data_IF_306766732264
#
_entry.id   IF_306766732264
#
_cell.length_a   1.000
_cell.length_b   1.000
_cell.length_c   1.000
_cell.angle_alpha   90.00
_cell.angle_beta   90.00
_cell.angle_gamma   90.00
#
_symmetry.space_group_name_H-M   'P 1'
#
loop_
_entity.id
_entity.type
_entity.pdbx_description
1 polymer ?
#
# COMPACT_ATOMS: atom_id res chain seq x y z
N UNK A 1 -21.81 -6.04 32.22
CA UNK A 1 -20.66 -6.56 31.37
C UNK A 1 -19.39 -5.92 31.95
N UNK A 2 -18.23 -7.04 32.10
CA UNK A 2 -17.09 -6.93 32.96
C UNK A 2 -16.18 -5.87 31.65
N UNK A 3 -15.68 -4.70 31.47
CA UNK A 3 -14.83 -4.43 30.43
C UNK A 3 -13.94 -4.97 29.96
N UNK A 4 -13.59 -4.42 28.91
CA UNK A 4 -12.21 -5.27 28.24
C UNK A 4 -11.11 -4.13 28.42
N UNK A 5 -10.54 -5.00 28.95
CA UNK A 5 -9.02 -4.21 29.20
C UNK A 5 -7.99 -4.27 28.45
N UNK A 6 -7.31 -3.03 27.68
CA UNK A 6 -6.22 -3.17 26.66
C UNK A 6 -5.38 -2.79 27.11
N UNK A 7 -4.14 -3.50 27.00
CA UNK A 7 -2.53 -3.02 27.03
C UNK A 7 -2.23 -2.09 25.95
N UNK A 8 -2.19 -0.91 25.61
CA UNK A 8 -1.44 -0.17 24.46
C UNK A 8 0.11 -0.07 24.55
N UNK A 9 0.66 -0.64 23.81
CA UNK A 9 1.98 -0.39 23.26
C UNK A 9 2.61 0.08 22.50
N UNK A 10 2.91 1.56 22.84
CA UNK A 10 3.29 2.88 22.07
C UNK A 10 2.04 4.24 22.08
N UNK A 11 2.47 5.33 22.67
CA UNK A 11 1.66 6.33 22.83
C UNK A 11 1.99 7.75 21.41
N UNK A 12 2.43 7.08 20.26
CA UNK A 12 2.48 7.94 19.41
C UNK A 12 2.13 8.62 18.85
N UNK A 13 1.81 9.20 17.69
CA UNK A 13 0.77 9.95 16.72
C UNK A 13 -0.43 8.43 16.91
N UNK A 14 -0.27 7.57 16.34
CA UNK A 14 -1.39 6.51 16.33
C UNK A 14 -2.21 6.28 17.57
N UNK A 15 -1.24 5.68 18.54
CA UNK A 15 -1.42 5.49 20.31
C UNK A 15 -2.39 6.73 20.63
N UNK A 16 -1.76 7.80 21.09
CA UNK A 16 -2.51 9.08 21.17
C UNK A 16 -3.84 9.05 20.65
N UNK A 17 -3.86 8.96 19.39
CA UNK A 17 -4.87 8.96 18.40
C UNK A 17 -6.19 8.04 18.92
N UNK A 18 -5.66 7.10 19.17
CA UNK A 18 -6.39 5.62 19.50
C UNK A 18 -7.22 6.32 20.94
N UNK A 19 -5.99 6.45 21.91
CA UNK A 19 -6.20 6.73 23.36
C UNK A 19 -7.80 8.06 23.24
N UNK A 20 -6.92 8.70 22.64
CA UNK A 20 -8.33 9.93 22.64
C UNK A 20 -9.23 10.00 22.00
N UNK A 21 -10.00 9.22 20.56
CA UNK A 21 -10.93 8.83 20.33
C UNK A 21 -11.97 8.29 21.19
N UNK A 22 -11.29 6.97 21.77
CA UNK A 22 -11.45 5.72 22.59
C UNK A 22 -12.39 6.63 24.16
N UNK A 23 -11.22 7.99 24.18
CA UNK A 23 -11.88 8.61 25.60
C UNK A 23 -13.30 9.32 25.43
N UNK A 24 -13.24 10.04 24.03
CA UNK A 24 -13.94 11.16 23.67
C UNK A 24 -15.15 10.25 23.14
N UNK A 25 -15.26 9.08 22.53
CA UNK A 25 -16.30 8.31 21.85
C UNK A 25 -16.76 7.06 22.72
N UNK A 26 -15.98 6.54 23.81
CA UNK A 26 -16.30 5.41 24.73
C UNK A 26 -17.66 5.09 24.91
N UNK A 27 -18.92 5.98 25.22
CA UNK A 27 -20.16 5.70 25.21
C UNK A 27 -20.43 4.94 24.09
N UNK A 28 -20.58 5.55 23.11
CA UNK A 28 -20.84 4.95 21.37
C UNK A 28 -19.88 4.15 21.33
N UNK A 29 -19.38 3.71 21.59
CA UNK A 29 -17.75 2.65 21.30
C UNK A 29 -18.81 1.28 21.63
N UNK A 30 -18.91 1.71 23.12
CA UNK A 30 -19.39 0.62 24.28
C UNK A 30 -20.74 0.30 23.86
N UNK A 31 -21.49 0.69 23.34
CA UNK A 31 -23.18 0.58 22.85
C UNK A 31 -22.81 -0.37 21.72
N UNK A 32 -21.91 -0.41 20.60
CA UNK A 32 -21.39 -0.88 19.34
C UNK A 32 -20.95 -1.79 19.69
N UNK A 33 -20.06 -2.20 20.94
CA UNK A 33 -19.27 -3.34 21.04
C UNK A 33 -19.99 -4.17 21.94
N UNK A 34 -21.10 -3.91 22.64
CA UNK A 34 -21.81 -4.63 24.30
C UNK A 34 -21.22 -4.47 25.63
N UNK A 35 -19.70 -3.94 25.65
CA UNK A 35 -19.37 -3.65 26.63
C UNK A 35 -18.67 -2.61 26.31
N UNK A 36 -17.78 -1.71 27.73
CA UNK A 36 -17.00 -0.96 27.40
C UNK A 36 -15.91 -1.83 27.40
N UNK A 37 -14.56 -0.67 26.32
CA UNK A 37 -13.50 -1.25 26.26
C UNK A 37 -12.44 0.16 26.85
N UNK A 38 -11.42 -0.31 27.57
CA UNK A 38 -10.71 0.43 28.32
C UNK A 38 -9.53 0.14 28.24
N UNK A 39 -8.70 1.30 28.04
CA UNK A 39 -6.87 1.22 28.19
C UNK A 39 -6.68 1.11 29.71
N UNK A 40 -5.89 0.16 30.04
CA UNK A 40 -5.72 -0.61 31.60
C UNK A 40 -4.34 -0.17 31.70
N UNK A 41 -3.50 -0.23 30.48
CA UNK A 41 -1.83 0.11 30.96
C UNK A 41 -1.32 0.17 29.31
N UNK A 42 -0.70 1.82 29.30
CA UNK A 42 -0.16 1.82 28.60
C UNK A 42 1.42 1.43 28.61
N UNK A 43 2.44 1.09 27.59
CA UNK A 43 3.78 0.84 27.68
C UNK A 43 4.48 2.13 26.29
N UNK A 44 5.54 2.99 26.95
CA UNK A 44 6.19 4.03 25.97
C UNK A 44 7.68 4.12 26.82
N UNK A 45 8.55 4.46 26.18
CA UNK A 45 10.13 5.24 26.69
C UNK A 45 9.61 6.18 27.22
N UNK A 46 8.74 7.36 26.85
CA UNK A 46 8.67 8.38 26.97
C UNK A 46 7.35 8.27 28.31
N UNK A 47 7.97 8.09 29.50
CA UNK A 47 6.67 8.17 30.66
C UNK A 47 5.78 9.26 31.01
N UNK A 48 7.06 10.45 30.80
CA UNK A 48 6.53 11.42 31.19
C UNK A 48 5.47 12.37 30.07
N UNK A 49 5.74 12.48 28.85
CA UNK A 49 4.73 12.40 27.78
C UNK A 49 3.28 11.57 28.14
N UNK A 50 3.74 10.29 28.32
CA UNK A 50 2.90 8.80 28.28
C UNK A 50 1.59 9.60 29.62
N UNK A 51 1.75 9.76 30.93
CA UNK A 51 0.99 10.31 31.99
C UNK A 51 0.65 11.92 31.55
N UNK A 52 1.27 12.77 30.58
CA UNK A 52 0.33 13.81 30.40
C UNK A 52 -0.67 13.46 29.76
N UNK A 53 -0.59 12.83 28.51
CA UNK A 53 -1.74 12.07 27.48
C UNK A 53 -2.80 11.56 28.32
N UNK A 54 -2.19 10.68 29.06
CA UNK A 54 -3.44 9.63 29.88
C UNK A 54 -4.04 10.05 30.59
N UNK A 55 -3.33 11.48 31.46
CA UNK A 55 -3.92 12.35 32.64
C UNK A 55 -4.15 11.09 34.03
N UNK A 56 -2.97 10.43 34.08
CA UNK A 56 -3.07 9.13 35.20
C UNK A 56 -4.56 8.59 34.80
N UNK A 57 -4.89 8.27 33.83
CA UNK A 57 -6.23 7.32 33.68
C UNK A 57 -6.03 6.00 33.85
N UNK A 58 -4.71 5.24 34.03
CA UNK A 58 -4.64 4.33 33.49
C UNK A 58 -2.92 3.94 33.76
N UNK A 59 -2.42 2.86 34.24
CA UNK A 59 -1.21 2.38 34.86
C UNK A 59 -0.30 2.51 33.36
N UNK A 60 1.51 3.48 33.62
CA UNK A 60 2.02 3.66 32.78
C UNK A 60 3.29 3.02 32.80
N UNK A 61 3.97 2.26 32.16
CA UNK A 61 5.30 1.59 32.18
C UNK A 61 6.41 1.66 31.06
N UNK A 62 7.49 1.61 31.03
CA UNK A 62 8.26 1.44 29.51
C UNK A 62 8.82 0.10 29.66
N UNK A 63 8.03 -0.79 30.21
CA UNK A 63 8.06 -2.72 29.93
C UNK A 63 7.08 -3.14 29.20
N UNK A 64 6.99 -3.04 28.03
CA UNK A 64 6.33 -3.68 27.45
C UNK A 64 6.21 -5.03 27.56
N UNK A 65 7.10 -5.72 27.68
CA UNK A 65 6.79 -7.86 28.18
C UNK A 65 6.22 -7.54 29.33
N UNK A 66 6.02 -6.52 30.58
CA UNK A 66 5.31 -6.63 31.37
C UNK A 66 3.97 -6.92 31.48
N UNK A 67 3.33 -5.81 29.88
CA UNK A 67 2.18 -5.55 29.48
C UNK A 67 1.65 -7.02 28.53
N UNK A 68 2.06 -7.27 27.87
CA UNK A 68 1.78 -8.39 27.38
C UNK A 68 1.62 -9.95 28.32
N UNK A 69 2.25 -9.52 29.59
CA UNK A 69 2.30 -10.78 30.49
C UNK A 69 1.23 -10.60 31.42
N UNK A 70 0.93 -9.25 31.98
CA UNK A 70 0.26 -9.12 32.58
C UNK A 70 -1.44 -9.74 32.28
N UNK A 71 -1.95 -10.54 32.97
CA UNK A 71 -3.32 -11.65 33.39
C UNK A 71 -4.33 -10.57 33.18
N UNK A 72 -4.07 -9.35 33.63
CA UNK A 72 -5.28 -8.29 33.47
C UNK A 72 -5.70 -7.72 32.05
N UNK A 73 -4.86 -7.94 31.20
CA UNK A 73 -4.76 -7.43 30.04
C UNK A 73 -5.66 -8.42 29.30
N UNK A 74 -6.77 -8.23 28.38
CA UNK A 74 -7.38 -9.09 27.69
C UNK A 74 -6.94 -8.83 26.10
N UNK A 75 -7.07 -7.55 25.81
CA UNK A 75 -5.91 -7.50 24.32
C UNK A 75 -5.25 -6.44 24.08
N UNK A 76 -4.08 -6.83 23.51
CA UNK A 76 -2.99 -6.27 23.34
C UNK A 76 -2.44 -4.88 21.90
N UNK A 77 -2.82 -4.33 22.02
CA UNK A 77 -2.80 -3.05 20.69
C UNK A 77 -1.71 -2.67 20.58
N UNK A 78 -0.57 -3.51 19.74
CA UNK A 78 0.66 -2.89 19.18
C UNK A 78 0.90 -1.78 18.15
N UNK A 79 1.15 -0.89 18.74
CA UNK A 79 1.64 0.51 17.73
C UNK A 79 2.92 1.47 17.82
N UNK A 80 3.64 0.22 17.99
CA UNK A 80 5.56 1.29 18.37
C UNK A 80 6.07 1.51 17.05
N UNK A 81 5.79 -0.02 16.22
CA UNK A 81 6.49 0.33 14.52
C UNK A 81 7.90 -0.85 14.83
N UNK A 82 8.61 -0.90 14.02
CA UNK A 82 9.45 -1.99 13.26
C UNK A 82 8.98 -2.95 13.68
N UNK A 83 9.86 -4.08 13.41
CA UNK A 83 9.62 -6.00 13.18
C UNK A 83 10.46 -6.67 13.79
N UNK A 84 11.75 -6.32 14.60
CA UNK A 84 11.83 -7.14 15.45
C UNK A 84 10.97 -7.39 16.99
N UNK A 85 11.24 -5.89 17.80
CA UNK A 85 10.64 -6.08 18.87
C UNK A 85 8.83 -6.26 18.94
N UNK A 86 8.52 -5.88 18.16
CA UNK A 86 7.12 -6.07 17.86
C UNK A 86 6.86 -7.63 17.84
N UNK A 87 7.72 -8.17 17.17
CA UNK A 87 7.28 -9.47 16.18
C UNK A 87 7.55 -10.26 18.07
N UNK A 88 8.57 -9.96 18.86
CA UNK A 88 8.61 -10.99 19.82
C UNK A 88 7.39 -10.42 20.98
N UNK A 89 7.18 -9.61 20.99
CA UNK A 89 5.79 -8.35 21.80
C UNK A 89 4.51 -9.39 20.97
N UNK A 90 4.29 -9.69 19.95
CA UNK A 90 3.02 -9.92 19.02
C UNK A 90 3.01 -11.38 19.64
N UNK A 91 3.59 -12.51 19.01
CA UNK A 91 4.18 -13.68 19.56
C UNK A 91 3.79 -13.83 21.14
N UNK A 92 4.56 -13.12 22.21
CA UNK A 92 4.48 -13.40 23.11
C UNK A 92 3.10 -13.44 24.05
N UNK A 93 2.40 -12.00 23.46
CA UNK A 93 0.74 -12.21 23.75
C UNK A 93 0.31 -13.07 23.30
N UNK A 94 -0.08 -13.22 21.55
CA UNK A 94 -0.63 -14.62 21.46
C UNK A 94 -0.53 -16.11 22.10
N UNK A 95 1.22 -16.04 22.66
CA UNK A 95 1.53 -17.18 23.50
C UNK A 95 0.63 -17.16 25.18
N UNK A 96 0.84 -15.81 25.40
CA UNK A 96 -0.09 -15.40 26.59
C UNK A 96 -1.78 -15.57 26.74
N UNK A 97 -2.17 -16.11 25.57
CA UNK A 97 -4.04 -15.78 24.89
C UNK A 97 -4.11 -14.39 24.95
N UNK A 98 -3.55 -13.66 24.55
CA UNK A 98 -3.75 -12.30 24.37
C UNK A 98 -4.77 -12.65 22.78
N UNK A 99 -5.78 -11.63 22.42
CA UNK A 99 -5.66 -11.29 20.96
C UNK A 99 -5.40 -10.26 20.75
N UNK A 100 -4.72 -9.79 19.52
CA UNK A 100 -3.93 -8.67 19.17
C UNK A 100 -4.44 -7.91 18.26
N UNK A 101 -3.93 -6.54 18.16
CA UNK A 101 -4.77 -5.59 17.13
C UNK A 101 -3.48 -4.90 17.03
N UNK A 102 -3.08 -4.71 15.67
CA UNK A 102 -1.84 -4.15 15.25
C UNK A 102 -2.19 -2.85 13.90
N UNK A 103 -1.44 -2.33 13.92
CA UNK A 103 -0.95 -0.94 12.67
C UNK A 103 0.43 -1.56 11.76
N UNK A 104 1.11 -1.98 12.02
CA UNK A 104 2.33 -2.36 11.91
C UNK A 104 2.48 -3.18 10.52
N UNK A 105 2.48 -2.73 9.29
CA UNK A 105 2.12 -3.64 8.02
C UNK A 105 3.80 -4.32 7.91
N UNK A 106 4.94 -3.62 8.27
CA UNK A 106 6.26 -4.21 7.82
C UNK A 106 6.12 -5.41 8.79
N UNK A 107 5.46 -5.52 10.06
CA UNK A 107 5.58 -6.51 11.00
C UNK A 107 4.98 -7.38 10.13
N UNK A 108 3.16 -7.31 9.59
CA UNK A 108 2.97 -8.49 8.50
C UNK A 108 3.24 -8.92 7.33
N UNK A 109 3.82 -8.21 6.58
CA UNK A 109 4.42 -8.62 5.55
C UNK A 109 5.73 -9.04 5.47
N UNK A 110 6.44 -9.17 6.15
CA UNK A 110 7.95 -10.03 6.69
C UNK A 110 7.31 -11.46 7.54
N UNK A 111 6.59 -11.05 8.85
CA UNK A 111 6.09 -11.98 9.54
C UNK A 111 4.65 -12.62 9.83
N UNK A 112 3.56 -12.24 8.85
CA UNK A 112 2.57 -12.19 9.06
C UNK A 112 1.89 -13.73 8.94
N UNK A 113 2.68 -14.59 8.13
CA UNK A 113 2.76 -15.88 8.05
C UNK A 113 2.79 -16.39 9.37
N UNK A 114 4.21 -16.40 10.02
CA UNK A 114 4.38 -17.17 11.34
C UNK A 114 3.32 -16.28 12.41
N UNK A 115 2.92 -15.30 12.39
CA UNK A 115 2.09 -14.67 13.53
C UNK A 115 0.52 -15.36 13.70
N UNK A 116 0.30 -15.70 12.17
CA UNK A 116 -1.23 -15.64 11.97
C UNK A 116 -1.08 -17.49 12.03
N UNK A 117 -0.15 -18.10 11.79
CA UNK A 117 -0.50 -20.00 12.47
C UNK A 117 -0.02 -19.81 13.90
N UNK A 118 0.64 -18.75 14.81
CA UNK A 118 0.99 -18.39 16.36
C UNK A 118 -0.82 -18.31 16.56
N UNK A 119 -1.43 -17.52 16.25
CA UNK A 119 -2.63 -16.89 16.32
C UNK A 119 -3.43 -18.27 16.34
N UNK A 120 -4.33 -18.93 15.50
CA UNK A 120 -4.63 -19.74 15.08
C UNK A 120 -4.61 -20.98 15.87
N UNK A 121 -3.20 -21.54 16.35
CA UNK A 121 -2.88 -22.46 16.72
C UNK A 121 -3.44 -22.20 18.57
N UNK A 122 -3.22 -20.94 18.86
CA UNK A 122 -3.59 -20.84 20.02
C UNK A 122 -5.56 -20.38 19.94
N UNK A 123 -5.93 -20.07 19.30
CA UNK A 123 -6.94 -19.78 19.12
C UNK A 123 -7.37 -18.31 19.86
N UNK A 124 -6.14 -17.23 19.35
CA UNK A 124 -7.00 -15.79 19.54
C UNK A 124 -7.01 -14.94 18.20
N UNK A 125 -7.49 -14.10 18.26
CA UNK A 125 -7.84 -13.03 16.85
C UNK A 125 -6.46 -11.96 17.00
N UNK A 126 -5.82 -11.67 15.43
CA UNK A 126 -5.36 -10.68 15.23
C UNK A 126 -5.73 -9.87 13.99
N UNK A 127 -5.95 -9.01 14.75
CA UNK A 127 -6.74 -7.93 13.88
C UNK A 127 -5.73 -6.57 13.61
N UNK A 128 -5.91 -6.36 12.31
CA UNK A 128 -4.94 -5.15 11.87
C UNK A 128 -5.33 -4.19 10.59
N UNK A 129 -6.90 -4.08 10.62
CA UNK A 129 -7.20 -2.90 9.54
C UNK A 129 -6.36 -1.83 9.76
N UNK A 130 -5.62 -1.01 10.72
CA UNK A 130 -5.26 -0.41 10.16
C UNK A 130 -3.46 -0.31 9.68
N UNK A 131 -3.37 -1.36 9.11
CA UNK A 131 -2.19 -1.52 8.97
C UNK A 131 -2.23 -1.12 7.56
N UNK A 132 -3.30 -1.09 6.85
CA UNK A 132 -3.55 -0.69 5.43
C UNK A 132 -4.30 0.57 5.00
N UNK A 133 -3.76 1.66 4.49
CA UNK A 133 -5.11 2.41 3.93
C UNK A 133 -5.57 3.36 5.44
N UNK A 134 -5.15 3.26 6.42
CA UNK A 134 -4.97 4.26 7.62
C UNK A 134 -7.13 4.57 7.67
N UNK A 135 -7.28 5.23 7.53
CA UNK A 135 -8.91 5.81 7.71
C UNK A 135 -10.01 4.92 6.91
N UNK A 136 -9.80 3.94 5.71
CA UNK A 136 -10.46 3.57 4.80
C UNK A 136 -10.55 2.08 5.43
N UNK A 137 -11.81 1.75 5.19
CA UNK A 137 -12.04 0.36 6.07
C UNK A 137 -11.56 -0.63 5.02
N UNK A 138 -10.32 -1.11 4.51
CA UNK A 138 -9.86 -2.01 2.87
C UNK A 138 -10.14 -3.35 3.49
N UNK A 139 -9.15 -3.64 4.67
CA UNK A 139 -9.29 -5.19 5.20
C UNK A 139 -10.96 -5.93 5.49
N UNK A 140 -11.56 -4.82 6.10
CA UNK A 140 -12.60 -5.23 6.37
C UNK A 140 -13.58 -5.84 4.68
N UNK A 141 -13.51 -4.31 4.20
CA UNK A 141 -14.25 -4.77 3.06
C UNK A 141 -13.76 -6.25 2.38
N UNK A 142 -12.37 -6.50 1.84
CA UNK A 142 -11.94 -7.68 1.41
C UNK A 142 -12.15 -8.79 2.29
N UNK A 143 -11.76 -8.61 3.13
CA UNK A 143 -12.04 -9.72 4.43
C UNK A 143 -13.78 -10.62 4.69
N UNK A 144 -14.50 -9.36 4.46
CA UNK A 144 -15.97 -9.69 4.64
C UNK A 144 -16.84 -9.04 4.13
N UNK A 145 -16.63 -7.88 3.41
CA UNK A 145 -17.90 -7.27 2.35
C UNK A 145 -18.00 -7.78 0.82
N UNK A 146 -16.49 -8.62 0.79
CA UNK A 146 -16.77 -8.83 -0.68
C UNK A 146 -16.82 -10.57 -1.14
N UNK A 147 -16.53 -11.05 0.15
CA UNK A 147 -16.70 -12.65 0.64
C UNK A 147 -17.25 -13.47 -0.84
N UNK A 148 -18.80 -12.94 -1.45
CA UNK A 148 -19.36 -13.44 -2.54
C UNK A 148 -18.39 -13.66 -3.51
N UNK A 149 -17.55 -12.59 -3.62
CA UNK A 149 -16.58 -12.39 -4.83
C UNK A 149 -15.59 -13.10 -5.01
N UNK A 150 -14.98 -13.43 -6.46
CA UNK A 150 -13.59 -13.87 -6.99
C UNK A 150 -12.56 -12.85 -7.12
N UNK A 151 -12.07 -11.87 -7.09
CA UNK A 151 -10.82 -10.71 -6.46
C UNK A 151 -10.59 -10.89 -8.03
N UNK A 152 -10.78 -10.64 -8.85
CA UNK A 152 -9.81 -10.86 -9.87
C UNK A 152 -8.54 -9.63 -9.74
N UNK A 153 -8.25 -8.53 -9.72
CA UNK A 153 -7.56 -7.28 -9.43
C UNK A 153 -7.89 -6.29 -8.52
N UNK A 154 -6.68 -5.77 -7.90
CA UNK A 154 -7.18 -4.83 -6.86
C UNK A 154 -6.03 -3.80 -7.41
N UNK A 155 -5.96 -2.40 -7.71
CA UNK A 155 -5.44 -1.25 -7.61
C UNK A 155 -5.43 0.02 -6.47
N UNK A 156 -3.92 0.51 -6.25
CA UNK A 156 -4.46 1.29 -4.89
C UNK A 156 -3.26 2.37 -5.14
N UNK A 157 -4.14 3.69 -5.01
CA UNK A 157 -3.07 4.25 -4.44
C UNK A 157 -2.85 4.70 -2.96
N UNK A 158 -1.90 4.16 -2.44
CA UNK A 158 -1.87 3.33 -0.71
C UNK A 158 -0.55 4.53 -0.08
N UNK A 159 0.29 5.26 -0.65
CA UNK A 159 1.29 6.14 -0.25
C UNK A 159 0.58 7.35 -0.29
N UNK A 160 0.51 8.32 0.95
CA UNK A 160 0.00 9.79 0.57
C UNK A 160 1.23 10.49 0.28
N UNK A 161 2.26 10.10 0.70
CA UNK A 161 3.55 10.85 0.52
C UNK A 161 4.09 11.21 -1.04
N UNK A 162 3.83 9.92 -1.93
CA UNK A 162 4.00 9.83 -3.12
C UNK A 162 3.24 10.56 -3.92
N UNK A 163 1.66 10.32 -3.83
CA UNK A 163 0.51 10.32 -4.20
C UNK A 163 0.68 12.54 -4.15
N UNK A 164 0.83 12.89 -3.28
CA UNK A 164 1.17 14.45 -2.78
C UNK A 164 2.33 14.93 -4.07
N UNK A 165 3.57 14.12 -3.78
CA UNK A 165 4.46 14.77 -4.38
C UNK A 165 4.09 14.33 -6.19
N UNK A 166 3.17 13.94 -6.60
CA UNK A 166 2.81 13.46 -8.03
C UNK A 166 2.16 14.49 -8.79
N UNK A 167 1.40 15.05 -7.63
CA UNK A 167 -0.08 15.63 -7.95
C UNK A 167 0.91 17.08 -7.75
N UNK A 168 1.72 17.47 -7.03
CA UNK A 168 2.32 19.03 -6.82
C UNK A 168 3.59 19.26 -8.23
N UNK A 169 4.21 17.84 -8.58
CA UNK A 169 4.66 17.86 -9.90
C UNK A 169 3.96 18.13 -11.07
N UNK A 170 2.79 17.52 -10.99
CA UNK A 170 1.85 18.32 -12.26
C UNK A 170 1.43 19.31 -11.96
N UNK A 171 0.45 20.08 -10.98
CA UNK A 171 0.09 21.31 -10.71
C UNK A 171 1.48 22.43 -10.82
N UNK A 172 2.64 22.17 -10.66
CA UNK A 172 2.87 23.21 -10.67
C UNK A 172 4.50 22.83 -11.64
N UNK A 173 4.34 22.21 -12.49
CA UNK A 173 5.46 21.91 -13.21
C UNK A 173 6.94 22.01 -12.79
N UNK A 174 7.08 21.70 -11.69
CA UNK A 174 8.32 21.69 -10.66
C UNK A 174 8.72 20.02 -10.79
N UNK A 175 10.18 19.80 -10.23
CA UNK A 175 11.14 18.73 -10.65
C UNK A 175 10.40 18.15 -8.85
N UNK A 176 10.94 16.70 -9.52
CA UNK A 176 10.79 15.93 -8.09
C UNK A 176 11.60 16.20 -6.51
N UNK A 177 13.09 16.63 -6.67
CA UNK A 177 13.86 17.06 -5.82
C UNK A 177 13.08 18.25 -4.97
N UNK A 178 12.34 19.55 -5.76
CA UNK A 178 11.77 20.70 -5.30
C UNK A 178 10.78 20.33 -4.51
N UNK A 179 9.57 19.25 -4.83
CA UNK A 179 8.25 19.12 -4.55
C UNK A 179 8.87 17.99 -3.23
N UNK A 180 9.71 17.01 -3.50
CA UNK A 180 10.09 16.71 -2.15
C UNK A 180 10.48 17.40 -0.82
N UNK A 181 11.05 18.34 -0.92
CA UNK A 181 11.83 19.53 -0.24
C UNK A 181 10.32 19.82 0.47
N UNK A 182 9.35 20.36 -0.17
CA UNK A 182 8.21 21.36 0.44
C UNK A 182 6.92 19.90 0.62
N UNK A 183 7.17 18.96 0.63
CA UNK A 183 6.41 17.68 1.16
C UNK A 183 6.98 17.40 3.00
N UNK A 184 8.66 17.43 2.80
CA UNK A 184 9.25 17.68 4.21
C UNK A 184 9.13 18.47 4.81
N UNK A 185 9.15 19.82 4.41
CA UNK A 185 9.07 21.35 5.50
C UNK A 185 6.97 20.86 5.65
N UNK A 186 6.10 20.33 4.92
CA UNK A 186 4.90 20.57 5.41
C UNK A 186 4.46 19.18 6.01
N UNK A 187 5.54 18.10 6.13
CA UNK A 187 5.26 16.97 7.05
C UNK A 187 4.64 15.69 6.45
N UNK A 188 4.46 16.01 5.23
CA UNK A 188 4.26 14.71 4.36
C UNK A 188 4.85 13.78 4.19
N UNK A 189 6.44 14.30 4.06
CA UNK A 189 7.94 12.82 3.81
C UNK A 189 8.74 13.40 5.00
N UNK A 190 9.08 12.61 5.74
CA UNK A 190 10.11 12.52 6.62
C UNK A 190 11.62 12.63 6.25
N UNK A 191 12.74 12.88 6.80
CA UNK A 191 13.96 13.45 6.66
C UNK A 191 14.60 12.52 5.96
N UNK A 192 14.22 11.06 5.85
CA UNK A 192 14.39 10.18 5.29
C UNK A 192 13.58 9.36 4.66
N UNK A 193 12.94 9.55 3.36
CA UNK A 193 11.63 9.27 2.64
C UNK A 193 11.74 7.95 1.99
N UNK A 194 13.03 7.81 1.88
CA UNK A 194 13.11 6.66 1.01
C UNK A 194 12.06 5.06 0.84
N UNK A 195 11.80 4.78 2.01
CA UNK A 195 10.60 3.98 2.55
C UNK A 195 9.38 4.36 1.54
N UNK A 196 9.25 5.24 1.53
CA UNK A 196 8.02 6.14 0.88
C UNK A 196 7.99 6.22 -0.60
N UNK A 197 8.85 6.91 -0.94
CA UNK A 197 9.91 7.11 -2.39
C UNK A 197 9.44 6.41 -3.03
N UNK A 198 10.40 5.44 -2.99
CA UNK A 198 10.68 3.75 -3.47
C UNK A 198 9.95 2.90 -3.54
N UNK A 199 8.42 3.43 -3.20
CA UNK A 199 7.46 2.17 -3.12
C UNK A 199 7.66 1.15 -1.71
N UNK A 200 8.31 0.73 -0.89
CA UNK A 200 8.57 -0.01 -0.36
C UNK A 200 6.99 0.09 0.51
N UNK A 201 6.91 1.56 0.96
CA UNK A 201 5.56 1.28 2.12
C UNK A 201 3.88 0.51 1.52
N UNK A 202 4.13 1.14 -0.08
CA UNK A 202 3.29 0.27 -0.70
C UNK A 202 3.28 -0.85 -0.65
N UNK A 203 4.25 -1.74 -0.95
CA UNK A 203 4.67 -3.03 -1.66
C UNK A 203 3.95 -3.91 -0.50
N UNK A 204 4.51 -3.10 1.02
CA UNK A 204 4.28 -4.18 2.31
C UNK A 204 2.56 -4.28 2.64
N UNK A 205 2.29 -2.61 1.93
CA UNK A 205 0.26 -2.66 2.38
C UNK A 205 -0.49 -3.56 0.83
N UNK A 206 0.20 -3.60 -0.18
CA UNK A 206 -0.13 -4.27 -1.28
C UNK A 206 -0.17 -5.67 -1.01
N UNK A 207 0.79 -6.33 -0.64
CA UNK A 207 1.14 -7.80 0.11
C UNK A 207 0.17 -8.29 1.15
N UNK A 208 -0.50 -7.47 2.14
CA UNK A 208 -1.14 -8.00 3.13
C UNK A 208 -2.59 -8.31 2.01
N UNK A 209 -2.71 -7.23 1.29
CA UNK A 209 -3.91 -7.24 0.70
C UNK A 209 -4.06 -8.17 -0.51
N UNK A 210 -3.32 -8.53 -1.53
CA UNK A 210 -2.93 -9.66 -2.09
C UNK A 210 -3.38 -10.99 -1.31
N UNK A 211 -2.81 -11.23 -0.47
CA UNK A 211 -2.62 -12.47 0.96
C UNK A 211 -4.28 -12.46 0.79
N UNK A 212 -5.24 -11.48 1.38
CA UNK A 212 -6.65 -11.62 1.79
C UNK A 212 -7.13 -11.78 0.20
N UNK A 213 -7.07 -11.33 -0.90
CA UNK A 213 -7.65 -11.21 -1.84
C UNK A 213 -8.09 -12.71 -2.25
N UNK A 214 -6.50 -13.16 -2.96
CA UNK A 214 -6.37 -14.35 -3.29
C UNK A 214 -6.32 -15.64 -2.44
N UNK A 215 -6.05 -15.42 -1.16
CA UNK A 215 -6.14 -16.94 -0.22
C UNK A 215 -4.44 -17.68 -0.26
N UNK A 216 -3.73 -16.22 -0.26
CA UNK A 216 -1.90 -16.61 -0.96
C UNK A 216 -1.21 -16.32 0.83
N UNK A 217 -0.34 -17.11 0.60
CA UNK A 217 0.53 -16.69 1.98
C UNK A 217 1.86 -15.15 1.63
N UNK A 218 1.84 -14.28 2.75
CA UNK A 218 2.69 -13.14 2.62
C UNK A 218 4.05 -13.51 1.51
N UNK A 219 4.04 -12.70 0.67
CA UNK A 219 4.94 -12.70 -0.33
C UNK A 219 5.54 -11.67 -0.56
N UNK A 220 5.83 -10.51 0.32
CA UNK A 220 6.39 -9.14 0.37
C UNK A 220 7.90 -9.01 -0.65
N UNK A 221 8.45 -10.69 -0.63
CA UNK A 221 9.78 -10.79 -0.70
C UNK A 221 10.24 -10.88 -2.57
N UNK A 222 8.52 -10.68 -3.00
CA UNK A 222 9.03 -11.49 -4.38
C UNK A 222 8.06 -10.20 -4.94
N UNK A 223 7.62 -9.10 -4.21
CA UNK A 223 6.91 -8.30 -5.28
C UNK A 223 7.93 -7.31 -5.91
N UNK A 224 7.31 -7.24 -7.16
CA UNK A 224 7.92 -6.03 -8.04
C UNK A 224 8.41 -4.37 -7.58
N UNK A 225 9.18 -3.37 -7.02
CA UNK A 225 9.28 -2.37 -6.94
C UNK A 225 9.28 -1.75 -7.86
N UNK A 226 9.25 -0.43 -7.83
CA UNK A 226 10.26 0.74 -8.63
C UNK A 226 9.15 1.93 -7.70
N UNK A 227 10.46 2.87 -7.65
CA UNK A 227 9.93 4.41 -6.75
C UNK A 227 9.51 5.90 -7.80
N UNK A 228 9.51 6.80 -7.46
CA UNK A 228 9.16 8.22 -8.06
C UNK A 228 10.57 8.45 -8.17
N UNK A 229 11.39 8.18 -7.46
CA UNK A 229 12.48 9.25 -7.55
C UNK A 229 12.96 9.49 -9.24
N UNK A 230 12.90 8.77 -10.12
CA UNK A 230 13.56 9.09 -11.17
C UNK A 230 12.52 9.34 -12.55
N UNK A 231 11.27 10.20 -11.93
CA UNK A 231 10.35 10.60 -12.65
C UNK A 231 10.59 11.93 -13.06
N UNK A 232 10.83 12.44 -14.28
CA UNK A 232 10.97 13.46 -14.73
C UNK A 232 9.37 14.73 -14.90
N UNK A 233 9.42 15.64 -14.82
CA UNK A 233 7.98 16.56 -14.91
C UNK A 233 8.17 16.81 -16.63
N UNK A 234 8.65 16.18 -17.27
CA UNK A 234 8.65 16.03 -18.78
C UNK A 234 7.67 15.05 -18.82
N UNK A 235 7.85 14.01 -18.21
CA UNK A 235 7.03 12.80 -18.27
C UNK A 235 5.46 13.16 -18.23
N UNK A 236 5.18 13.64 -16.91
CA UNK A 236 4.38 14.48 -16.15
C UNK A 236 3.39 15.15 -17.89
N UNK A 237 3.75 16.04 -17.80
CA UNK A 237 3.55 16.72 -18.67
C UNK A 237 2.86 15.97 -20.35
N UNK A 238 3.67 15.01 -20.80
CA UNK A 238 3.75 14.34 -21.76
C UNK A 238 2.19 13.09 -21.76
N UNK A 239 2.24 12.66 -20.31
CA UNK A 239 1.20 11.73 -19.49
C UNK A 239 -0.05 12.40 -19.81
N UNK A 240 -0.27 13.96 -19.06
CA UNK A 240 -1.13 14.84 -19.64
C UNK A 240 -1.69 14.92 -20.79
N UNK A 241 -0.94 15.70 -21.93
CA UNK A 241 -1.00 15.42 -23.41
C UNK A 241 -1.48 14.36 -24.06
N UNK A 242 -1.24 13.27 -23.60
CA UNK A 242 -1.66 12.01 -23.88
C UNK A 242 -3.07 11.58 -23.22
N UNK A 243 -3.63 12.05 -22.09
CA UNK A 243 -4.50 12.09 -21.83
C UNK A 243 -5.08 11.05 -20.52
N UNK A 244 -3.79 11.02 -20.01
CA UNK A 244 -3.06 10.18 -18.78
C UNK A 244 -3.04 11.05 -17.21
N UNK A 245 -3.01 10.40 -16.19
CA UNK A 245 -2.13 11.06 -15.15
C UNK A 245 -1.38 9.82 -14.60
N UNK A 246 -0.20 10.08 -13.91
CA UNK A 246 1.08 9.45 -13.30
C UNK A 246 0.17 9.34 -11.78
N UNK A 247 0.65 7.77 -11.34
CA UNK A 247 0.32 7.41 -10.29
C UNK A 247 1.16 6.06 -9.68
N UNK A 248 1.98 6.16 -8.19
CA UNK A 248 2.15 5.23 -7.79
C UNK A 248 1.06 4.41 -7.60
N UNK A 249 1.13 2.77 -8.02
CA UNK A 249 0.13 2.34 -7.97
C UNK A 249 1.09 0.77 -7.41
N UNK A 250 0.21 0.42 -6.61
CA UNK A 250 -0.24 -0.60 -5.83
C UNK A 250 -0.82 -1.88 -6.81
N UNK A 251 -0.59 -2.94 -7.65
CA UNK A 251 -0.96 -3.88 -8.22
C UNK A 251 -0.94 -5.53 -8.04
N UNK A 252 -2.17 -5.60 -7.40
CA UNK A 252 -2.04 -7.50 -7.72
C UNK A 252 -3.20 -8.10 -8.53
N UNK A 253 -3.22 -8.97 -8.85
CA UNK A 253 -4.21 -9.55 -9.95
C UNK A 253 -3.69 -10.99 -10.05
N UNK A 254 -5.28 -11.01 -10.06
CA UNK A 254 -4.98 -13.52 -10.45
C UNK A 254 -4.93 -13.19 -11.91
N UNK A 255 -4.20 -14.12 -12.13
CA UNK A 255 -4.05 -14.49 -13.73
C UNK A 255 -4.23 -16.29 -13.82
N UNK A 256 -3.85 -16.62 -14.82
CA UNK A 256 -4.00 -18.23 -15.17
C UNK A 256 -2.27 -18.56 -14.98
N UNK A 257 -1.63 -17.50 -15.13
CA UNK A 257 -0.06 -18.13 -14.56
C UNK A 257 0.16 -17.77 -13.23
N UNK A 258 -0.62 -17.22 -12.58
CA UNK A 258 -0.23 -16.74 -11.07
C UNK A 258 -0.89 -15.60 -10.74
N UNK A 259 0.14 -14.90 -9.94
CA UNK A 259 -0.45 -13.63 -9.15
C UNK A 259 0.50 -12.25 -8.98
N UNK A 260 0.19 -11.36 -10.19
CA UNK A 260 1.13 -10.26 -10.26
C UNK A 260 0.94 -9.24 -8.47
N UNK A 261 2.24 -9.44 -8.69
CA UNK A 261 2.63 -7.88 -7.08
C UNK A 261 3.61 -7.39 -7.37
N UNK A 262 2.78 -6.16 -7.87
CA UNK A 262 3.87 -4.97 -8.07
C UNK A 262 3.83 -3.54 -7.99
N UNK A 263 4.75 -2.70 -7.72
CA UNK A 263 4.47 -1.29 -7.36
C UNK A 263 5.45 -0.43 -7.93
N UNK A 264 4.54 0.18 -8.80
CA UNK A 264 5.69 1.28 -9.49
C UNK A 264 4.90 2.23 -10.21
N UNK A 265 5.32 3.68 -10.85
CA UNK A 265 4.72 4.67 -11.40
C UNK A 265 3.98 4.03 -12.36
N UNK A 266 2.34 4.07 -12.27
CA UNK A 266 1.63 4.15 -13.72
C UNK A 266 1.30 5.27 -14.61
N UNK A 267 0.91 4.80 -15.23
CA UNK A 267 0.27 6.09 -16.56
C UNK A 267 -1.79 5.64 -16.48
N UNK A 268 -2.68 6.24 -15.80
CA UNK A 268 -3.90 5.87 -15.89
C UNK A 268 -4.50 7.07 -16.70
N UNK A 269 -5.60 6.49 -17.73
CA UNK A 269 -6.92 7.64 -18.29
C UNK A 269 -7.23 8.61 -17.30
N UNK A 270 -7.09 9.75 -17.68
CA UNK A 270 -7.92 10.42 -16.87
C UNK A 270 -8.94 10.72 -16.65
N UNK A 271 -9.87 9.57 -17.33
CA UNK A 271 -11.43 9.23 -17.04
C UNK A 271 -11.45 8.48 -16.03
N UNK A 272 -10.27 8.15 -15.28
CA UNK A 272 -11.08 6.87 -14.57
C UNK A 272 -10.84 7.72 -13.25
N UNK A 273 -11.76 7.57 -12.06
CA UNK A 273 -12.05 8.05 -11.06
C UNK A 273 -10.48 8.28 -10.07
N UNK A 274 -10.04 6.54 -9.98
CA UNK A 274 -8.50 6.96 -9.42
C UNK A 274 -7.47 7.79 -10.09
N UNK A 275 -7.65 7.78 -11.21
CA UNK A 275 -6.55 9.29 -11.61
C UNK A 275 -6.84 10.37 -10.83
N UNK A 276 -7.91 10.56 -10.77
CA UNK A 276 -8.37 11.86 -9.59
C UNK A 276 -8.21 11.70 -8.71
N UNK A 277 -7.55 10.97 -7.84
CA UNK A 277 -7.16 10.84 -6.49
C UNK A 277 -5.79 12.05 -5.71
N UNK A 278 -6.15 13.22 -5.57
CA UNK A 278 -5.28 14.08 -5.47
C UNK A 278 -4.68 14.36 -4.31
N UNK A 279 -3.38 14.77 -3.98
CA UNK A 279 -2.67 15.37 -2.50
C UNK A 279 -2.37 14.10 -2.07
N UNK A 280 -2.62 14.37 -0.41
CA UNK A 280 -2.20 12.70 0.64
C UNK A 280 -3.17 12.16 0.32
N UNK A 281 -4.53 12.25 -0.62
CA UNK A 281 -5.51 11.33 -0.23
C UNK A 281 -4.87 9.56 -0.78
N UNK A 282 -5.32 8.93 0.06
CA UNK A 282 -5.86 7.52 -0.80
C UNK A 282 -6.81 6.54 -1.36
N UNK A 283 -6.46 5.89 -2.26
CA UNK A 283 -7.69 4.94 -2.52
C UNK A 283 -7.81 3.50 -3.37
N UNK A 284 -8.14 2.76 -3.21
CA UNK A 284 -8.22 1.44 -3.08
C UNK A 284 -9.56 0.94 -4.33
N UNK A 285 -9.18 0.50 -5.49
CA UNK A 285 -9.90 0.31 -6.42
C UNK A 285 -9.81 -1.54 -6.37
N UNK A 286 -10.98 -2.45 -6.27
CA UNK A 286 -10.93 -3.37 -6.29
C UNK A 286 -11.66 -3.88 -7.15
N UNK A 287 -11.79 -5.28 -8.16
CA UNK A 287 -12.87 -5.87 -8.85
C UNK A 287 -12.86 -7.17 -8.59
N UNK A 288 -13.94 -7.41 -8.70
CA UNK A 288 -15.10 -9.06 -8.07
C UNK A 288 -15.68 -9.56 -9.38
N UNK A 289 -15.32 -10.46 -9.52
CA UNK A 289 -16.67 -10.52 -10.98
C UNK A 289 -17.49 -11.23 -10.11
N UNK A 290 -18.67 -10.73 -9.32
CA UNK A 290 -19.79 -10.66 -9.17
C UNK A 290 -20.08 -9.10 -8.80
N UNK A 291 -19.71 -8.26 -8.23
CA UNK A 291 -20.26 -6.90 -7.90
C UNK A 291 -19.10 -5.76 -8.98
N UNK A 292 -18.09 -5.89 -9.60
CA UNK A 292 -17.42 -5.33 -10.75
C UNK A 292 -16.77 -4.34 -9.64
N UNK A 293 -16.20 -3.34 -10.11
CA UNK A 293 -15.17 -2.44 -9.81
C UNK A 293 -15.90 -1.71 -8.92
N UNK A 294 -14.88 -1.57 -6.92
CA UNK A 294 -15.59 -0.76 -5.97
C UNK A 294 -14.57 0.22 -5.41
N UNK A 295 -14.44 0.89 -5.48
CA UNK A 295 -13.69 2.47 -5.23
C UNK A 295 -14.20 2.97 -3.79
N UNK A 296 -12.79 2.62 -2.76
CA UNK A 296 -12.92 2.92 -0.98
C UNK A 296 -11.53 4.17 -1.46
N UNK A 297 -12.22 5.22 -0.45
CA UNK A 297 -11.35 6.85 -1.18
C UNK A 297 -11.21 7.14 0.49
N UNK A 298 -10.21 7.99 1.12
CA UNK A 298 -10.46 8.14 1.97
C UNK A 298 -8.88 9.00 2.50
N UNK A 299 -8.34 9.22 3.88
CA UNK A 299 -7.24 9.56 4.27
C UNK A 299 -6.22 8.30 4.81
N UNK A 300 -5.40 8.05 4.02
CA UNK A 300 -4.06 6.69 4.11
C UNK A 300 -3.52 6.99 5.74
N UNK A 301 -3.31 7.74 5.87
CA UNK A 301 -2.61 7.98 7.33
C UNK A 301 -3.50 9.26 8.22
N UNK A 302 -2.54 9.09 9.44
CA UNK A 302 -3.24 10.19 10.45
C UNK A 302 -3.63 9.68 11.62
N UNK A 303 -3.25 10.85 12.68
CA UNK A 303 -3.85 10.17 14.16
C UNK A 303 -5.38 9.49 14.46
N UNK A 304 -6.10 10.55 14.02
CA UNK A 304 -7.31 9.92 14.54
C UNK A 304 -7.95 9.01 13.22
N UNK A 305 -7.79 9.50 11.65
CA UNK A 305 -8.17 8.01 10.82
C UNK A 305 -7.47 6.69 10.76
N UNK A 306 -6.20 6.69 11.94
CA UNK A 306 -5.59 5.54 11.64
C UNK A 306 -6.49 4.80 13.29
N UNK A 307 -6.33 5.50 13.64
CA UNK A 307 -7.07 4.95 15.54
C UNK A 307 -8.68 4.81 14.86
N UNK A 308 -9.18 5.29 14.39
CA UNK A 308 -10.78 4.88 14.05
C UNK A 308 -10.98 3.24 13.42
N UNK A 309 -9.91 3.06 12.55
CA UNK A 309 -9.14 1.68 12.14
C UNK A 309 -8.92 0.73 13.30
N UNK A 310 -7.74 1.08 13.93
CA UNK A 310 -8.14 0.44 14.96
C UNK A 310 -8.10 0.01 16.65
N UNK A 311 -9.90 1.24 16.29
CA UNK A 311 -11.08 0.83 17.60
C UNK A 311 -12.22 -0.02 16.84
N UNK A 312 -12.00 0.29 14.99
CA UNK A 312 -12.82 -1.07 14.71
C UNK A 312 -12.40 -2.09 14.89
N UNK A 313 -11.07 -2.36 14.95
CA UNK A 313 -10.77 -3.68 15.25
C UNK A 313 -10.86 -4.19 16.68
N UNK A 314 -10.17 -3.80 17.47
CA UNK A 314 -11.01 -3.66 19.19
C UNK A 314 -12.40 -3.92 19.11
N UNK A 315 -13.44 -3.21 18.85
CA UNK A 315 -14.76 -3.38 18.33
C UNK A 315 -14.85 -5.41 18.34
N UNK A 316 -14.61 -5.14 17.31
CA UNK A 316 -14.64 -6.47 16.60
C UNK A 316 -13.91 -7.57 17.15
N UNK A 317 -13.17 -7.74 17.87
CA UNK A 317 -12.29 -8.39 18.86
C UNK A 317 -13.01 -8.17 20.29
N UNK A 318 -13.69 -7.39 20.53
CA UNK A 318 -14.35 -7.67 21.76
C UNK A 318 -16.13 -8.00 21.45
N UNK A 319 -16.60 -8.18 20.34
CA UNK A 319 -17.72 -8.59 20.55
C UNK A 319 -17.46 -10.20 20.10
N UNK A 320 -16.29 -10.53 19.58
CA UNK A 320 -16.23 -12.45 19.13
C UNK A 320 -15.10 -12.62 20.07
N UNK A 321 -14.88 -11.93 21.56
CA UNK A 321 -13.89 -12.44 22.56
C UNK A 321 -14.19 -13.78 23.25
N UNK A 322 -15.53 -13.75 22.92
CA UNK A 322 -15.91 -15.35 23.96
C UNK A 322 -16.39 -16.32 22.44
N UNK A 323 -16.44 -15.92 21.79
CA UNK A 323 -16.69 -16.74 20.17
C UNK A 323 -15.83 -18.47 20.48
N UNK A 324 -16.28 -18.94 20.19
CA UNK A 324 -15.79 -20.25 19.34
C UNK A 324 -14.51 -19.86 18.41
N UNK A 325 -13.09 -20.09 18.76
CA UNK A 325 -12.39 -20.03 17.44
C UNK A 325 -12.70 -20.08 15.67
N UNK A 326 -13.56 -21.37 15.81
CA UNK A 326 -14.30 -21.87 14.26
C UNK A 326 -15.10 -21.19 14.12
N UNK A 327 -15.95 -20.32 15.07
CA UNK A 327 -16.82 -19.18 14.41
C UNK A 327 -16.32 -18.15 13.91
N UNK A 328 -14.96 -17.39 13.96
CA UNK A 328 -14.70 -16.32 13.97
C UNK A 328 -13.88 -15.56 12.25
N UNK A 329 -14.36 -14.51 11.74
CA UNK A 329 -13.72 -14.27 10.49
C UNK A 329 -12.57 -14.74 10.29
N UNK A 330 -11.31 -15.40 9.48
CA UNK A 330 -10.31 -15.92 9.46
C UNK A 330 -9.32 -14.96 8.87
N UNK A 331 -8.57 -15.09 9.98
CA UNK A 331 -7.22 -13.81 9.39
C UNK A 331 -6.90 -12.98 8.15
N UNK A 332 -6.87 -14.06 6.92
CA UNK A 332 -7.06 -14.28 5.74
C UNK A 332 -8.11 -13.79 4.82
N UNK A 333 -9.16 -13.81 5.09
CA UNK A 333 -10.53 -14.63 4.66
C UNK A 333 -10.77 -15.79 4.31
N UNK A 334 -9.78 -16.52 3.81
CA UNK A 334 -9.53 -17.90 3.78
C UNK A 334 -9.92 -18.95 5.09
N UNK A 335 -10.35 -20.16 4.73
CA UNK A 335 -9.96 -21.25 6.24
C UNK A 335 -8.67 -21.38 5.84
N UNK A 336 -7.49 -21.42 7.25
CA UNK A 336 -6.36 -22.02 7.20
C UNK A 336 -6.05 -23.36 5.87
N UNK A 337 -6.59 -24.00 6.25
CA UNK A 337 -6.78 -25.47 5.26
C UNK A 337 -7.60 -25.33 3.69
N UNK A 338 -7.91 -24.20 3.48
CA UNK A 338 -8.39 -23.95 2.19
C UNK A 338 -7.73 -22.76 1.34
N UNK A 339 -6.10 -22.28 2.08
CA UNK A 339 -5.18 -21.13 1.80
C UNK A 339 -4.57 -22.07 0.18
N UNK A 340 -4.35 -21.48 -0.87
CA UNK A 340 -3.65 -21.62 -1.96
C UNK A 340 -1.97 -21.16 -1.90
N UNK A 341 -1.36 -21.66 -2.78
CA UNK A 341 -0.01 -21.04 -2.94
C UNK A 341 0.09 -20.94 -4.27
N UNK A 342 -0.67 -20.06 -5.39
CA UNK A 342 -0.56 -19.33 -6.09
C UNK A 342 0.75 -18.62 -6.26
N UNK A 343 2.06 -19.05 -7.56
CA UNK A 343 3.43 -18.37 -8.01
C UNK A 343 3.19 -16.89 -8.19
N UNK A 344 4.09 -16.00 -7.32
CA UNK A 344 4.23 -14.80 -7.73
C UNK A 344 4.80 -14.66 -9.37
N UNK A 345 4.44 -13.88 -10.40
CA UNK A 345 4.20 -13.96 -11.70
C UNK A 345 6.21 -12.85 -11.19
N UNK A 346 6.89 -13.39 -12.43
CA UNK A 346 7.93 -12.37 -12.45
C UNK A 346 7.57 -10.82 -13.22
N UNK A 347 8.17 -10.07 -13.10
CA UNK A 347 7.71 -9.03 -13.52
C UNK A 347 8.07 -9.48 -15.13
N UNK A 348 8.77 -9.81 -16.01
CA UNK A 348 9.11 -10.09 -16.95
C UNK A 348 8.08 -10.63 -17.93
N UNK A 349 6.89 -11.20 -17.06
CA UNK A 349 6.03 -12.52 -17.72
C UNK A 349 4.69 -11.25 -17.55
N UNK A 350 4.83 -10.65 -17.09
CA UNK A 350 3.76 -9.26 -16.81
C UNK A 350 2.95 -8.66 -18.51
N UNK A 351 1.74 -8.30 -18.56
CA UNK A 351 1.66 -8.08 -19.49
C UNK A 351 0.60 -6.70 -19.26
N UNK A 352 1.48 -5.53 -20.52
CA UNK A 352 0.68 -4.02 -20.20
C UNK A 352 1.13 -3.59 -20.88
N UNK A 353 0.41 -2.08 -21.03
CA UNK A 353 0.74 -1.46 -22.37
C UNK A 353 2.10 -0.39 -22.21
N UNK A 354 2.87 0.23 -22.86
CA UNK A 354 3.73 0.88 -22.20
C UNK A 354 3.90 2.42 -22.93
N UNK A 355 4.50 3.33 -21.75
CA UNK A 355 5.24 4.64 -22.51
C UNK A 355 6.30 4.50 -22.51
N UNK A 356 7.06 5.03 -23.70
CA UNK A 356 8.55 5.41 -24.46
C UNK A 356 8.37 6.65 -24.35
N UNK A 357 9.46 7.66 -23.59
CA UNK A 357 10.28 8.74 -23.82
C UNK A 357 11.88 8.15 -24.56
N UNK A 358 12.14 8.51 -25.45
CA UNK A 358 13.30 8.77 -26.60
C UNK A 358 13.50 10.24 -26.67
N UNK A 359 15.16 10.12 -26.29
CA UNK A 359 15.76 11.37 -27.16
C UNK A 359 16.44 10.97 -27.69
N UNK A 360 16.79 11.69 -29.42
CA UNK A 360 17.47 10.80 -30.71
C UNK A 360 17.66 12.14 -31.29
N UNK A 361 18.57 11.76 -31.73
CA UNK A 361 19.38 13.18 -32.81
C UNK A 361 18.13 13.27 -34.23
N UNK A 362 17.87 13.80 -34.39
CA UNK A 362 16.88 14.53 -35.80
C UNK A 362 17.38 14.67 -36.48
N UNK A 363 17.12 13.09 -37.16
CA UNK A 363 17.66 12.82 -38.56
C UNK A 363 16.72 12.00 -39.64
N UNK A 364 16.58 11.70 -40.70
CA UNK A 364 16.28 10.79 -41.57
C UNK A 364 16.60 9.51 -41.05
N UNK A 365 15.13 8.28 -41.42
CA UNK A 365 15.22 7.27 -40.79
C UNK A 365 15.77 6.52 -39.63
N UNK A 366 15.60 7.59 -38.25
CA UNK A 366 15.65 7.05 -36.87
C UNK A 366 14.51 6.72 -36.32
N UNK A 367 13.19 7.08 -36.73
CA UNK A 367 12.12 6.75 -36.39
C UNK A 367 11.73 5.40 -37.07
N UNK A 368 12.65 4.57 -37.78
CA UNK A 368 12.27 3.74 -39.09
C UNK A 368 13.10 2.60 -38.39
N UNK A 369 13.97 2.93 -37.76
CA UNK A 369 14.83 1.96 -37.26
C UNK A 369 14.28 1.89 -35.90
N UNK A 370 14.23 2.80 -34.91
CA UNK A 370 12.98 2.21 -33.88
C UNK A 370 11.43 1.23 -34.15
N UNK A 371 11.02 2.02 -35.08
CA UNK A 371 9.62 1.09 -35.21
C UNK A 371 9.97 -0.34 -35.74
N UNK A 372 11.17 -0.57 -36.33
CA UNK A 372 11.66 -1.83 -37.25
C UNK A 372 11.66 -2.26 -35.57
N UNK A 373 12.32 -2.30 -34.81
CA UNK A 373 12.78 -2.81 -33.30
C UNK A 373 11.18 -2.94 -32.69
N UNK A 374 10.80 -2.70 -32.61
CA UNK A 374 9.14 -2.50 -32.15
C UNK A 374 8.59 -4.02 -32.23
N UNK A 375 8.57 -3.46 -34.07
CA UNK A 375 7.75 -4.43 -34.89
C UNK A 375 8.52 -6.12 -34.64
N UNK A 376 9.79 -6.23 -34.71
CA UNK A 376 10.68 -6.99 -34.54
C UNK A 376 10.43 -7.81 -32.93
N UNK A 377 9.99 -7.31 -32.16
CA UNK A 377 9.21 -7.86 -31.15
C UNK A 377 7.59 -7.97 -30.76
N UNK A 378 7.09 -7.92 -31.97
CA UNK A 378 5.94 -7.99 -31.81
C UNK A 378 4.82 -6.72 -30.89
N UNK A 379 5.50 -5.63 -30.84
CA UNK A 379 4.94 -4.39 -30.21
C UNK A 379 4.33 -4.28 -31.33
N UNK A 380 2.91 -3.78 -31.04
CA UNK A 380 2.26 -2.51 -31.80
C UNK A 380 2.39 -0.67 -30.93
N UNK A 381 2.37 -0.38 -31.83
CA UNK A 381 2.60 1.15 -31.60
C UNK A 381 0.25 1.93 -31.30
N UNK A 382 0.58 2.40 -30.18
CA UNK A 382 -1.13 2.90 -30.48
C UNK A 382 -0.48 4.31 -30.36
N UNK A 383 0.09 4.85 -29.89
CA UNK A 383 0.39 6.70 -30.49
C UNK A 383 1.61 6.75 -30.20
N UNK A 384 1.99 8.28 -30.77
CA UNK A 384 2.86 8.54 -31.09
C UNK A 384 3.11 9.92 -31.11
N UNK A 385 4.15 10.62 -30.35
CA UNK A 385 4.49 12.27 -30.58
C UNK A 385 5.83 12.02 -30.65
N UNK A 386 5.78 13.16 -31.92
CA UNK A 386 7.64 13.83 -32.00
C UNK A 386 6.87 14.98 -32.83
N UNK A 387 8.49 16.02 -31.82
CA UNK A 387 8.00 17.39 -31.53
C UNK A 387 9.01 17.61 -32.72
N UNK A 388 9.23 19.03 -33.24
CA UNK A 388 10.37 20.01 -34.11
C UNK A 388 11.26 20.25 -32.88
N UNK A 389 12.61 20.08 -33.11
CA UNK A 389 13.42 20.30 -31.86
C UNK A 389 13.58 22.34 -32.16
N UNK A 390 14.02 22.52 -30.62
CA UNK A 390 13.95 23.77 -30.70
C UNK A 390 15.18 24.37 -31.31
N UNK A 391 14.36 26.15 -31.98
CA UNK A 391 16.30 26.40 -32.66
C UNK A 391 17.52 25.96 -32.21
N UNK A 392 18.40 25.69 -33.12
CA UNK A 392 19.87 25.13 -32.86
C UNK A 392 19.68 23.99 -32.69
N UNK A 393 18.81 23.20 -31.84
CA UNK A 393 18.86 22.12 -31.09
C UNK A 393 19.22 20.52 -32.45
N UNK A 394 20.13 19.83 -32.38
CA UNK A 394 20.03 18.64 -33.36
C UNK A 394 19.42 17.46 -33.11
N UNK A 395 18.72 17.61 -31.76
CA UNK A 395 18.16 16.12 -31.19
C UNK A 395 16.62 16.55 -30.49
N UNK A 396 15.85 15.65 -31.04
CA UNK A 396 14.01 15.52 -30.97
C UNK A 396 13.53 14.41 -29.90
N UNK A 397 12.52 14.74 -29.10
CA UNK A 397 12.05 13.49 -28.00
C UNK A 397 10.92 13.26 -28.98
N UNK A 398 11.02 11.69 -28.69
CA UNK A 398 9.83 10.67 -29.64
C UNK A 398 9.25 10.22 -28.58
N UNK A 399 7.89 10.29 -28.26
CA UNK A 399 7.03 9.85 -26.85
C UNK A 399 5.82 8.60 -27.91
N UNK A 400 6.16 7.72 -27.61
CA UNK A 400 5.40 6.63 -27.96
C UNK A 400 4.48 5.94 -26.90
N UNK A 401 2.94 5.27 -26.76
CA UNK A 401 2.40 4.77 -26.49
C UNK A 401 2.59 3.33 -27.27
N UNK A 402 2.31 2.17 -26.65
CA UNK A 402 2.38 0.47 -26.90
C UNK A 402 0.66 0.08 -26.54
N UNK A 403 0.27 -0.80 -27.49
CA UNK A 403 -0.33 -1.84 -27.19
C UNK A 403 0.08 -2.59 -26.04
N UNK A 404 -0.53 -3.89 -25.92
CA UNK A 404 -0.22 -4.53 -24.37
C UNK A 404 0.80 -5.33 -24.89
N UNK A 405 1.80 -5.86 -24.77
CA UNK A 405 3.21 -6.81 -24.98
C UNK A 405 3.62 -7.45 -23.71
N UNK A 406 4.35 -8.64 -23.60
CA UNK A 406 5.01 -8.59 -22.50
C UNK A 406 6.14 -7.82 -21.57
N UNK A 407 6.28 -7.18 -20.76
CA UNK A 407 7.26 -6.57 -20.43
C UNK A 407 8.83 -7.27 -20.58
N UNK A 408 9.27 -8.31 -21.18
CA UNK A 408 10.32 -8.77 -21.64
C UNK A 408 10.71 -8.48 -23.05
N UNK A 409 9.58 -8.25 -23.98
CA UNK A 409 9.17 -7.88 -25.09
C UNK A 409 10.12 -6.53 -25.21
N UNK A 410 9.70 -6.27 -24.35
CA UNK A 410 9.75 -4.22 -24.31
C UNK A 410 11.02 -4.20 -23.34
N UNK A 411 11.70 -4.53 -22.69
CA UNK A 411 13.10 -4.74 -22.38
C UNK A 411 14.05 -4.96 -23.46
N UNK A 412 13.71 -6.33 -23.91
CA UNK A 412 14.61 -6.66 -25.31
C UNK A 412 14.42 -5.35 -26.17
N UNK A 413 13.12 -4.74 -26.73
CA UNK A 413 13.28 -3.89 -27.81
C UNK A 413 14.02 -2.43 -27.25
N UNK A 414 14.16 -2.27 -26.05
CA UNK A 414 14.48 -0.83 -25.33
C UNK A 414 15.96 -1.14 -25.19
N UNK A 415 16.42 -1.87 -25.18
CA UNK A 415 18.31 -3.16 -25.31
C UNK A 415 18.46 -2.60 -26.49
N UNK A 416 17.83 -3.20 -27.27
CA UNK A 416 17.83 -3.04 -29.25
C UNK A 416 17.87 -1.44 -29.36
N UNK A 417 16.61 -0.79 -28.50
CA UNK A 417 17.16 0.58 -29.31
C UNK A 417 17.91 1.76 -28.72
N UNK A 418 18.78 1.33 -27.33
CA UNK A 418 19.36 2.06 -26.84
C UNK A 418 21.07 1.84 -27.53
N UNK A 419 20.91 0.89 -28.24
CA UNK A 419 22.30 0.52 -28.88
C UNK A 419 22.06 1.35 -30.31
N UNK A 420 21.32 2.03 -30.67
CA UNK A 420 21.20 3.32 -31.95
C UNK A 420 22.03 4.20 -31.46
N UNK A 421 23.20 4.59 -32.46
CA UNK A 421 23.92 5.89 -32.32
C UNK A 421 23.29 7.32 -32.68
N UNK A 422 21.84 6.84 -32.92
CA UNK A 422 20.95 8.06 -32.45
C UNK A 422 20.23 8.40 -31.83
N UNK A 423 19.98 7.36 -30.66
CA UNK A 423 19.66 7.36 -29.68
C UNK A 423 20.86 8.23 -27.85
N UNK A 424 19.81 9.07 -27.68
CA UNK A 424 20.98 9.91 -26.73
C UNK A 424 20.49 9.94 -25.38
N UNK A 425 20.78 9.34 -24.35
CA UNK A 425 20.65 9.18 -22.69
C UNK A 425 20.09 8.05 -22.99
N UNK A 426 19.15 7.98 -21.62
CA UNK A 426 18.29 6.66 -21.30
C UNK A 426 16.89 6.63 -21.79
N UNK A 427 16.78 5.66 -22.10
CA UNK A 427 14.97 5.34 -22.51
C UNK A 427 13.80 5.52 -20.98
N UNK A 428 13.22 6.31 -21.40
CA UNK A 428 12.43 6.54 -20.28
C UNK A 428 11.23 5.56 -20.33
N UNK A 429 11.14 4.70 -19.15
CA UNK A 429 9.48 3.38 -19.77
C UNK A 429 9.04 3.67 -18.54
N UNK A 430 7.48 3.58 -18.78
CA UNK A 430 6.49 3.69 -17.84
C UNK A 430 5.23 2.65 -17.77
N UNK A 431 4.51 2.05 -16.99
CA UNK A 431 3.73 1.21 -17.43
C UNK A 431 2.42 2.22 -17.64
N UNK A 432 1.42 1.27 -18.19
CA UNK A 432 -0.21 2.37 -18.85
C UNK A 432 -1.09 1.36 -18.18
N UNK A 433 -1.90 1.27 -17.15
CA UNK A 433 -3.00 0.47 -16.90
C UNK A 433 -4.77 0.81 -17.36
N UNK A 434 -5.30 0.22 -17.88
CA UNK A 434 -7.01 0.85 -18.13
C UNK A 434 -7.62 1.06 -17.44
N UNK A 435 -7.79 -0.27 -16.05
CA UNK A 435 -8.45 -0.32 -14.66
C UNK A 435 -9.72 -0.90 -15.10
N UNK A 436 -9.85 -1.52 -16.36
CA UNK A 436 -11.60 -1.85 -16.70
C UNK A 436 -12.27 -3.09 -16.37
#
# INVERSE_FOLDING_TARGET
>A
MKPINVGLLGIGTVGGGTFSVLARNGEEIARRAGRPIQVSVVADRNLERTRRLTKDSCRVTDDAFAVVSDPDVDIVVELIGGDSVAKELVLQAIANGKHVVTANKALLAKHGNEIFAAAQKKGVMVAFEAAVAGGIPIIKALREGLTANRIEWIAGIINGTTNFILSEMRDKGLSFDVVLKEAQRLGYAEADPTFDVEGVDAAHKLSIMSAIAFGNSMSFDQAHIEGISQLDAADIRYAEQLGYRIKLLGITKRTSEGVELRVHPTLIPTRRLIANVEGAMNAVLVKGDAVGPTLYYGKGAGAEPTASAVIADLVDVTRMHTADPEHRVPHLAFQPDAMVDLPILPMADVITSYYLRLRVADRTGVLADVTRILADQEISIDAMIQREPAEGEEQTEIIMLTHQTRERNIDAAITRIASLDAVKGAIVRLRLEELL
#
